data_IF_487559319546
#
_entry.id   IF_487559319546
#
_cell.length_a   1.000
_cell.length_b   1.000
_cell.length_c   1.000
_cell.angle_alpha   90.00
_cell.angle_beta   90.00
_cell.angle_gamma   90.00
#
_symmetry.space_group_name_H-M   'P 1'
#
loop_
_entity.id
_entity.type
_entity.pdbx_description
1 polymer ?
#
# COMPACT_ATOMS: atom_id res chain seq x y z
N UNK A 1 -16.87 -23.51 1.57
CA UNK A 1 -16.74 -24.05 2.98
C UNK A 1 -15.71 -25.35 2.84
N UNK A 2 -14.04 -24.93 3.21
CA UNK A 2 -13.36 -26.45 2.43
C UNK A 2 -12.88 -27.15 3.91
N UNK A 3 -13.37 -28.19 3.08
CA UNK A 3 -12.68 -29.17 4.80
C UNK A 3 -11.24 -29.64 5.20
N UNK A 4 -10.82 -29.13 6.64
CA UNK A 4 -9.77 -29.37 7.30
C UNK A 4 -9.40 -30.97 7.66
N UNK A 5 -9.42 -32.05 7.20
CA UNK A 5 -9.47 -33.40 7.93
C UNK A 5 -8.42 -33.56 9.01
N UNK A 6 -8.25 -33.38 10.23
CA UNK A 6 -7.07 -33.93 11.23
C UNK A 6 -6.29 -35.12 10.47
N UNK A 7 -5.11 -35.37 9.96
CA UNK A 7 -4.16 -36.30 9.12
C UNK A 7 -4.06 -37.17 10.36
N UNK A 8 -4.04 -37.12 11.90
CA UNK A 8 -3.82 -37.84 12.86
C UNK A 8 -4.72 -39.30 12.86
N UNK A 9 -5.63 -39.03 12.47
CA UNK A 9 -6.72 -40.64 12.68
C UNK A 9 -5.86 -41.11 12.15
N UNK A 10 -5.52 -41.12 10.55
CA UNK A 10 -4.72 -42.02 9.44
C UNK A 10 -3.36 -42.56 10.23
N UNK A 11 -2.84 -41.74 10.41
CA UNK A 11 -1.53 -42.12 10.76
C UNK A 11 -1.84 -43.00 12.25
N UNK A 12 -2.31 -43.26 13.06
CA UNK A 12 -2.53 -44.40 13.78
C UNK A 12 -3.33 -45.56 13.62
N UNK A 13 -4.01 -45.58 12.44
CA UNK A 13 -4.74 -46.36 12.01
C UNK A 13 -3.43 -47.00 11.21
N UNK A 14 -2.48 -46.23 10.44
CA UNK A 14 -1.51 -47.46 9.54
C UNK A 14 -0.48 -48.05 10.59
N UNK A 15 -0.19 -47.36 11.81
CA UNK A 15 0.71 -47.85 12.73
C UNK A 15 0.19 -48.98 12.72
N UNK A 16 -1.15 -49.41 13.50
CA UNK A 16 -2.06 -49.87 13.36
C UNK A 16 -2.10 -51.65 12.71
N UNK A 17 -0.84 -51.63 11.97
CA UNK A 17 -1.12 -53.00 10.46
C UNK A 17 0.27 -52.96 9.96
N UNK A 18 1.21 -52.63 10.71
CA UNK A 18 2.46 -52.89 10.28
C UNK A 18 2.99 -54.15 10.92
N UNK A 19 3.82 -55.00 10.65
CA UNK A 19 4.43 -56.28 10.96
C UNK A 19 5.42 -56.07 12.55
N UNK A 20 4.83 -56.61 13.25
CA UNK A 20 5.10 -56.39 14.62
C UNK A 20 6.71 -55.90 14.70
N UNK A 21 7.78 -56.28 13.72
CA UNK A 21 9.44 -56.19 13.53
C UNK A 21 9.67 -55.22 13.74
N UNK A 22 8.37 -54.60 12.67
CA UNK A 22 8.91 -52.93 11.89
C UNK A 22 8.43 -52.18 12.82
N UNK A 23 7.13 -52.21 13.40
CA UNK A 23 6.46 -52.01 14.78
C UNK A 23 7.61 -51.49 15.53
N UNK A 24 8.43 -52.21 16.17
CA UNK A 24 9.19 -52.30 17.58
C UNK A 24 10.12 -51.55 16.72
N UNK A 25 10.85 -51.67 15.66
CA UNK A 25 12.15 -50.82 15.14
C UNK A 25 11.44 -49.51 14.92
N UNK A 26 10.60 -49.11 14.53
CA UNK A 26 9.96 -47.52 13.87
C UNK A 26 9.77 -47.26 16.06
N UNK A 27 9.68 -47.52 16.93
CA UNK A 27 9.10 -47.46 17.96
C UNK A 27 10.42 -47.10 18.90
N UNK A 28 11.29 -47.77 18.40
CA UNK A 28 12.86 -47.80 19.26
C UNK A 28 14.00 -46.71 18.39
N UNK A 29 13.74 -46.82 17.02
CA UNK A 29 14.46 -45.45 16.29
C UNK A 29 13.69 -44.36 15.82
N UNK A 30 12.27 -44.28 16.22
CA UNK A 30 11.91 -42.76 16.12
C UNK A 30 12.57 -42.03 16.90
N UNK A 31 12.67 -40.68 16.58
CA UNK A 31 13.05 -39.75 17.33
C UNK A 31 12.19 -39.13 18.37
N UNK A 32 12.17 -38.50 19.28
CA UNK A 32 11.04 -38.57 20.32
C UNK A 32 10.51 -36.80 19.60
N UNK A 33 9.44 -36.61 19.25
CA UNK A 33 8.40 -35.73 18.76
C UNK A 33 8.78 -34.68 19.15
N UNK A 34 9.23 -33.37 18.26
CA UNK A 34 10.05 -32.42 18.56
C UNK A 34 9.00 -31.61 19.55
N UNK A 35 9.44 -30.88 20.69
CA UNK A 35 9.17 -29.93 21.47
C UNK A 35 7.55 -28.62 20.71
N UNK A 36 7.77 -28.95 19.18
CA UNK A 36 6.92 -28.61 18.31
C UNK A 36 5.83 -28.83 18.34
N UNK A 37 5.62 -29.86 18.88
CA UNK A 37 3.90 -30.56 18.17
C UNK A 37 3.36 -30.49 19.32
N UNK A 38 3.76 -30.25 20.26
CA UNK A 38 2.77 -29.46 21.69
C UNK A 38 1.84 -28.24 21.70
N UNK A 39 1.78 -27.34 21.47
CA UNK A 39 0.66 -26.67 21.16
C UNK A 39 0.07 -25.66 20.40
N UNK A 40 -1.18 -26.43 20.13
CA UNK A 40 -1.94 -25.94 19.02
C UNK A 40 -2.52 -24.20 19.64
N UNK A 41 -2.49 -24.18 20.98
CA UNK A 41 -2.64 -22.67 21.27
C UNK A 41 -1.65 -21.45 21.04
N UNK A 42 -0.36 -21.80 20.74
CA UNK A 42 0.64 -20.68 20.80
C UNK A 42 0.56 -20.71 19.41
N UNK A 43 0.57 -21.94 18.21
CA UNK A 43 0.36 -21.55 16.95
C UNK A 43 -0.89 -20.72 16.46
N UNK A 44 -1.70 -20.77 17.34
CA UNK A 44 -3.48 -20.20 17.13
C UNK A 44 -3.01 -18.39 17.29
N UNK A 45 -2.09 -17.94 18.88
CA UNK A 45 -2.00 -16.64 18.96
C UNK A 45 -0.91 -16.21 18.33
N UNK A 46 0.58 -16.73 17.48
CA UNK A 46 1.24 -16.21 16.86
C UNK A 46 0.42 -16.12 15.96
N UNK A 47 -0.44 -16.61 14.93
CA UNK A 47 -1.35 -16.54 13.57
C UNK A 47 -2.42 -15.15 13.78
N UNK A 48 -2.88 -14.78 15.27
CA UNK A 48 -3.63 -13.97 15.17
C UNK A 48 -2.78 -12.90 14.94
N UNK A 49 -1.85 -12.53 15.75
CA UNK A 49 -1.22 -11.34 16.50
C UNK A 49 -0.57 -10.80 14.46
N UNK A 50 0.13 -11.85 14.39
CA UNK A 50 0.51 -11.63 12.85
C UNK A 50 -0.16 -11.23 12.09
N UNK A 51 -1.59 -11.29 11.98
CA UNK A 51 -2.76 -10.79 11.13
C UNK A 51 -2.77 -9.47 11.86
N UNK A 52 -2.92 -9.06 13.57
CA UNK A 52 -3.26 -7.85 13.76
C UNK A 52 -2.09 -7.03 13.55
N UNK A 53 -1.22 -7.63 13.40
CA UNK A 53 0.50 -6.69 13.12
C UNK A 53 -0.08 -6.25 12.09
N UNK A 54 0.17 -7.12 10.66
CA UNK A 54 -0.37 -6.96 9.48
C UNK A 54 -1.62 -5.58 9.11
N UNK A 55 -2.56 -6.19 9.32
CA UNK A 55 -3.50 -5.15 9.30
C UNK A 55 -3.48 -3.81 9.54
N UNK A 56 -2.75 -3.09 11.29
CA UNK A 56 -2.27 -2.25 11.35
C UNK A 56 -1.06 -1.85 10.55
N UNK A 57 -0.10 -2.46 10.06
CA UNK A 57 0.79 -1.93 8.95
C UNK A 57 0.24 -1.54 8.31
N UNK A 58 -0.90 -2.22 7.78
CA UNK A 58 -2.08 -1.71 6.28
C UNK A 58 -3.01 -0.74 6.42
N UNK A 59 -3.22 -0.60 7.17
CA UNK A 59 -3.76 0.80 7.99
C UNK A 59 -3.32 1.84 8.05
N UNK A 60 -1.72 1.94 8.10
CA UNK A 60 -0.84 3.27 8.15
C UNK A 60 -0.29 3.51 7.02
N UNK A 61 -0.30 2.44 5.88
CA UNK A 61 0.33 3.00 4.36
C UNK A 61 -1.20 3.19 3.90
N UNK A 62 -2.17 2.95 4.84
CA UNK A 62 -3.58 3.88 3.41
C UNK A 62 -3.81 4.91 3.85
N UNK A 63 -3.13 5.30 5.51
CA UNK A 63 -3.38 6.62 6.11
C UNK A 63 -2.53 7.75 5.25
N UNK A 64 -0.97 7.19 5.14
CA UNK A 64 -0.09 7.76 4.23
C UNK A 64 -0.52 7.95 3.25
N UNK A 65 -1.05 7.23 2.65
CA UNK A 65 -1.45 7.52 0.61
C UNK A 65 -2.71 8.54 0.85
N UNK A 66 -3.30 8.34 1.77
CA UNK A 66 -4.82 9.64 1.77
C UNK A 66 -4.12 10.66 1.66
N UNK A 67 -3.02 10.81 3.47
CA UNK A 67 -2.76 12.09 3.70
C UNK A 67 -1.77 12.66 2.20
N UNK A 68 -0.82 11.78 1.49
CA UNK A 68 -0.20 12.13 0.26
C UNK A 68 -1.39 12.39 -0.50
N UNK A 69 -2.24 12.02 -0.98
CA UNK A 69 -2.96 12.13 -1.99
C UNK A 69 -3.95 13.53 -1.46
N UNK A 70 -4.13 14.30 -0.25
CA UNK A 70 -4.88 15.09 0.00
C UNK A 70 -3.62 16.58 0.17
N UNK A 71 -2.54 16.10 0.24
CA UNK A 71 -1.64 17.18 0.05
C UNK A 71 -1.18 17.66 -1.22
N UNK A 72 -1.30 16.53 -2.27
CA UNK A 72 -1.28 16.75 -3.72
C UNK A 72 -2.53 17.55 -4.19
N UNK A 73 -3.06 17.20 -4.05
CA UNK A 73 -4.92 18.05 -4.64
C UNK A 73 -4.43 19.59 -3.92
N UNK A 74 -4.06 19.60 -2.62
CA UNK A 74 -3.92 21.08 -2.00
C UNK A 74 -2.97 21.92 -2.81
N UNK A 75 -1.79 21.12 -3.06
CA UNK A 75 -0.79 21.92 -4.10
C UNK A 75 -1.41 22.07 -5.41
N UNK A 76 -1.81 21.79 -5.85
CA UNK A 76 -2.67 21.72 -7.52
C UNK A 76 -3.67 22.31 -7.41
N UNK A 77 -3.67 23.12 -6.28
CA UNK A 77 -5.48 23.35 -6.63
C UNK A 77 -5.60 24.83 -7.28
N UNK A 78 -4.85 25.30 -7.86
CA UNK A 78 -4.42 26.29 -9.01
C UNK A 78 -5.30 26.03 -10.55
N UNK A 79 -4.33 24.04 -10.38
CA UNK A 79 -4.61 23.72 -11.67
C UNK A 79 -6.38 23.00 -11.43
N UNK A 80 -6.63 22.69 -10.39
CA UNK A 80 -7.99 22.21 -9.43
C UNK A 80 -8.66 23.75 -10.13
N UNK A 81 -8.92 24.83 -9.76
CA UNK A 81 -9.72 26.18 -10.13
C UNK A 81 -9.57 26.38 -11.82
N UNK A 82 -8.71 25.90 -12.34
CA UNK A 82 -8.93 26.30 -13.84
C UNK A 82 -9.37 25.32 -14.96
N UNK A 83 -9.30 24.16 -14.05
CA UNK A 83 -10.80 22.87 -14.46
C UNK A 83 -11.84 23.50 -14.33
N UNK A 84 -12.21 23.50 -13.06
CA UNK A 84 -13.75 23.97 -12.53
C UNK A 84 -14.15 25.16 -13.10
N UNK A 85 -12.78 26.35 -13.46
CA UNK A 85 -13.27 27.28 -14.43
C UNK A 85 -13.76 26.98 -16.32
N UNK A 86 -13.23 26.10 -16.39
CA UNK A 86 -13.83 25.44 -17.70
C UNK A 86 -14.88 24.87 -17.61
N UNK A 87 -15.22 24.19 -16.85
CA UNK A 87 -16.53 23.53 -16.52
C UNK A 87 -17.45 24.84 -16.67
N UNK A 88 -17.51 26.03 -15.78
CA UNK A 88 -18.86 26.83 -15.34
C UNK A 88 -18.67 27.94 -16.66
N UNK A 89 -17.45 27.98 -17.39
CA UNK A 89 -17.23 29.72 -17.84
C UNK A 89 -16.63 29.09 -19.41
N UNK A 90 -16.37 28.08 -19.38
CA UNK A 90 -15.57 27.38 -20.76
C UNK A 90 -16.17 27.57 -22.05
N UNK A 91 -15.10 27.61 -23.19
CA UNK A 91 -16.09 27.67 -24.43
C UNK A 91 -16.86 26.64 -24.71
N UNK A 92 -17.54 26.60 -25.90
CA UNK A 92 -18.35 25.56 -26.45
C UNK A 92 -17.41 24.45 -26.73
N UNK A 93 -16.39 24.57 -27.26
CA UNK A 93 -15.17 23.89 -27.94
C UNK A 93 -14.68 22.94 -26.86
N UNK A 94 -14.44 23.53 -25.84
CA UNK A 94 -13.45 22.85 -24.53
C UNK A 94 -14.60 22.29 -23.91
N UNK A 95 -15.99 22.88 -23.78
CA UNK A 95 -17.08 22.27 -22.86
C UNK A 95 -17.23 20.58 -23.48
N UNK A 96 -17.56 20.76 -24.86
CA UNK A 96 -17.81 19.49 -25.95
C UNK A 96 -16.37 18.48 -25.38
N UNK A 97 -14.89 18.34 -25.08
CA UNK A 97 -14.36 17.68 -25.03
C UNK A 97 -13.71 17.55 -23.18
N UNK A 98 -14.97 17.99 -22.86
CA UNK A 98 -14.81 17.43 -21.46
C UNK A 98 -13.93 18.43 -20.66
N UNK A 99 -13.24 19.52 -21.11
CA UNK A 99 -12.22 20.19 -20.29
C UNK A 99 -10.91 19.44 -20.82
N UNK A 100 -10.69 18.83 -21.67
CA UNK A 100 -9.75 17.68 -21.79
C UNK A 100 -8.42 18.14 -21.46
N UNK A 101 -7.82 19.31 -22.18
CA UNK A 101 -6.68 19.77 -21.63
C UNK A 101 -6.63 20.52 -20.42
N UNK A 102 -7.29 21.09 -19.36
CA UNK A 102 -7.26 21.58 -18.15
C UNK A 102 -7.63 19.87 -17.44
N UNK A 103 -8.42 18.99 -17.71
CA UNK A 103 -8.30 18.27 -16.93
C UNK A 103 -6.64 16.99 -16.80
N UNK A 104 -6.04 17.15 -18.21
CA UNK A 104 -4.97 16.44 -18.31
C UNK A 104 -3.78 17.39 -17.01
N UNK A 105 -3.72 18.56 -17.59
CA UNK A 105 -2.96 19.76 -16.91
C UNK A 105 -2.84 19.69 -15.48
N UNK A 106 -4.43 19.31 -14.37
CA UNK A 106 -4.65 19.21 -13.38
C UNK A 106 -4.21 17.78 -12.66
N UNK A 107 -4.37 16.54 -13.66
CA UNK A 107 -4.29 15.37 -13.56
C UNK A 107 -2.42 15.20 -13.97
N UNK A 108 -1.44 15.88 -14.53
CA UNK A 108 -0.16 15.98 -14.11
C UNK A 108 0.28 16.61 -13.49
N UNK A 109 -0.30 17.42 -12.71
CA UNK A 109 0.09 18.08 -11.43
C UNK A 109 0.03 16.89 -10.19
N UNK A 110 -0.90 16.46 -10.18
CA UNK A 110 -1.24 15.78 -8.96
C UNK A 110 -0.65 14.74 -8.93
N UNK A 111 -0.14 13.67 -9.86
CA UNK A 111 0.45 12.95 -10.35
C UNK A 111 2.07 13.07 -10.07
N UNK A 112 2.85 13.85 -10.43
CA UNK A 112 3.32 14.59 -10.11
C UNK A 112 4.07 14.99 -8.30
N UNK A 113 2.80 15.73 -7.92
CA UNK A 113 3.20 15.70 -6.30
C UNK A 113 2.96 14.48 -5.79
N UNK A 114 2.20 13.76 -6.26
CA UNK A 114 1.91 12.20 -5.48
C UNK A 114 3.90 11.84 -4.97
N UNK A 115 4.11 11.85 -6.45
CA UNK A 115 5.23 10.92 -6.98
C UNK A 115 6.36 11.43 -5.75
N UNK A 116 6.37 13.02 -6.07
CA UNK A 116 7.32 13.93 -4.80
C UNK A 116 7.20 14.07 -3.47
N UNK A 117 5.68 13.43 -3.07
CA UNK A 117 5.44 13.60 -1.62
C UNK A 117 5.76 12.28 -1.49
N UNK A 118 5.41 11.05 -1.61
CA UNK A 118 5.58 9.85 -1.42
C UNK A 118 7.38 9.62 -1.45
N UNK A 119 8.20 10.07 -2.83
CA UNK A 119 9.68 9.73 -2.48
C UNK A 119 10.86 10.81 -1.52
N UNK A 120 9.61 11.74 -0.85
CA UNK A 120 10.39 12.53 0.34
C UNK A 120 9.22 12.20 2.09
N UNK A 121 8.57 10.92 1.31
CA UNK A 121 8.36 10.13 3.12
C UNK A 121 7.21 10.64 3.42
N UNK A 122 6.22 11.96 2.39
CA UNK A 122 5.28 12.87 3.42
C UNK A 122 4.22 11.96 4.28
N UNK A 123 3.51 12.36 5.33
CA UNK A 123 2.62 11.47 6.17
C UNK A 123 3.09 10.17 6.74
N UNK A 124 4.27 9.60 6.66
CA UNK A 124 4.97 9.18 7.78
C UNK A 124 4.44 9.27 9.16
N UNK A 125 4.40 9.03 10.13
CA UNK A 125 3.83 8.97 11.43
C UNK A 125 4.97 9.24 12.32
N UNK A 126 6.45 8.96 12.07
CA UNK A 126 7.57 9.82 12.53
C UNK A 126 7.79 11.15 12.00
N UNK A 127 7.19 11.37 11.11
CA UNK A 127 7.47 12.96 10.88
C UNK A 127 6.48 13.95 11.72
N UNK A 128 6.69 14.77 12.05
CA UNK A 128 5.98 15.86 12.77
C UNK A 128 5.51 16.85 11.81
N UNK A 129 4.30 17.59 11.97
CA UNK A 129 3.83 18.50 11.44
C UNK A 129 4.80 19.71 10.77
N UNK A 130 5.55 19.83 11.16
CA UNK A 130 6.41 21.07 10.96
C UNK A 130 7.56 20.53 9.36
N UNK A 131 7.23 18.69 9.64
CA UNK A 131 8.76 17.90 8.29
C UNK A 131 7.63 18.07 7.58
N UNK A 132 5.90 17.58 7.83
CA UNK A 132 5.30 17.11 6.97
C UNK A 132 5.05 18.79 5.88
N UNK A 133 4.65 19.88 6.35
CA UNK A 133 4.93 20.99 6.01
C UNK A 133 5.76 21.86 5.15
N UNK A 134 7.09 21.52 5.64
CA UNK A 134 8.19 21.50 4.37
C UNK A 134 8.89 21.07 3.56
N UNK A 135 7.93 19.48 3.54
CA UNK A 135 8.06 18.64 2.17
C UNK A 135 7.18 19.03 1.18
N UNK A 136 5.85 19.28 1.64
CA UNK A 136 4.58 19.67 1.07
C UNK A 136 4.73 21.04 0.30
N UNK A 137 5.84 22.12 0.78
CA UNK A 137 5.76 23.36 0.46
C UNK A 137 6.98 23.11 -0.96
N UNK A 138 8.25 22.28 -0.23
CA UNK A 138 9.29 21.70 -1.01
C UNK A 138 9.10 21.00 -2.27
N UNK A 139 8.03 20.05 -2.67
CA UNK A 139 7.15 19.22 -3.87
C UNK A 139 6.52 20.19 -4.49
N UNK A 140 5.93 21.34 -3.79
CA UNK A 140 5.44 22.21 -4.69
C UNK A 140 6.23 22.92 -5.21
N UNK A 141 6.73 23.37 -4.67
CA UNK A 141 7.93 24.71 -5.05
C UNK A 141 8.76 23.85 -6.40
N UNK A 142 9.18 22.74 -6.55
CA UNK A 142 9.84 22.07 -7.86
C UNK A 142 8.87 21.95 -8.79
N UNK A 143 7.85 21.40 -8.53
CA UNK A 143 6.80 21.25 -9.52
C UNK A 143 6.71 22.95 -10.53
N UNK A 144 6.73 23.65 -9.58
CA UNK A 144 6.64 25.23 -10.51
C UNK A 144 7.83 25.63 -10.95
N UNK A 145 8.88 25.04 -10.40
CA UNK A 145 10.56 25.23 -10.97
C UNK A 145 10.32 24.37 -12.83
N UNK A 146 9.81 23.21 -12.50
CA UNK A 146 9.88 22.17 -14.07
C UNK A 146 8.64 23.00 -14.79
N UNK A 147 7.73 23.90 -14.43
CA UNK A 147 6.61 24.57 -15.14
C UNK A 147 7.01 25.73 -15.54
N UNK A 148 8.16 26.42 -15.09
CA UNK A 148 8.92 27.65 -15.87
C UNK A 148 9.35 26.94 -16.45
N UNK A 149 10.53 26.08 -16.39
CA UNK A 149 11.26 25.34 -17.97
C UNK A 149 10.68 24.76 -18.58
N UNK A 150 9.47 24.47 -18.69
CA UNK A 150 9.45 23.65 -19.71
C UNK A 150 8.27 24.53 -20.68
N UNK A 151 8.32 25.46 -19.87
CA UNK A 151 7.26 26.83 -20.87
C UNK A 151 8.17 27.27 -21.53
N UNK A 152 9.43 27.62 -20.57
CA UNK A 152 10.77 28.38 -21.49
C UNK A 152 11.01 27.74 -22.52
N UNK A 153 11.37 26.55 -22.81
CA UNK A 153 11.78 25.69 -23.71
C UNK A 153 10.91 25.37 -24.85
N UNK A 154 9.74 25.96 -24.44
CA UNK A 154 8.28 26.15 -25.71
C UNK A 154 8.26 27.74 -26.15
N UNK A 155 8.85 28.55 -25.60
CA UNK A 155 8.86 29.90 -26.50
C UNK A 155 10.62 29.82 -27.06
N UNK A 156 11.51 28.92 -26.65
CA UNK A 156 12.76 29.21 -27.61
C UNK A 156 12.76 28.43 -29.00
N UNK A 157 11.57 27.81 -29.16
CA UNK A 157 11.18 26.85 -30.67
C UNK A 157 10.05 27.60 -31.08
#
# INVERSE_FOLDING_TARGET
MWPFSSDTDKAANVLSSLDPDIRQFLNENLPAPSPRDSQPKQRQTDIAEGRDGFMAAGKRVAEQRRAISRAARANCAAEEFELHDCYMNGSWKDTQTLCDRWRTRFWRCVDAQKHTLATFDYGNPNNGEKLNDIIQGKADNLFQKYLKQTNQDHMEK
#
